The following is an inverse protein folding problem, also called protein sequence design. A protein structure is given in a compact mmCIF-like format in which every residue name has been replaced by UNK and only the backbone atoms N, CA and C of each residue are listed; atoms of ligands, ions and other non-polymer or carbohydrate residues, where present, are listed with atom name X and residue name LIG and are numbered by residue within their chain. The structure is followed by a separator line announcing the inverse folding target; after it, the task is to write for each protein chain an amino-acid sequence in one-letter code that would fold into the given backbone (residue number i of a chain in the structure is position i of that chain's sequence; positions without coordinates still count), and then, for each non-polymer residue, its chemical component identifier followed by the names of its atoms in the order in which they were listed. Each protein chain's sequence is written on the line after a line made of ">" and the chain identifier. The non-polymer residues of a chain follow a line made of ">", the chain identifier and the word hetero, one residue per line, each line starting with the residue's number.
data_IF_234533616521
#
_entry.id   IF_234533616521
#
_cell.length_a   1.000
_cell.length_b   1.000
_cell.length_c   1.000
_cell.angle_alpha   90.00
_cell.angle_beta   90.00
_cell.angle_gamma   90.00
#
_symmetry.space_group_name_H-M   'P 1'
#
loop_
_entity.id
_entity.type
_entity.pdbx_description
1 polymer ?
#
# COMPACT_ATOMS: atom_id res chain seq x y z
N UNK A 1 3.58 8.19 -23.14
CA UNK A 1 4.89 8.27 -22.65
C UNK A 1 4.88 9.42 -21.58
N UNK A 2 4.58 8.97 -20.37
CA UNK A 2 5.28 9.71 -19.31
C UNK A 2 6.12 10.50 -19.95
N UNK A 3 6.57 12.22 -19.00
CA UNK A 3 7.72 12.55 -19.08
C UNK A 3 8.43 11.69 -17.86
N UNK A 4 10.20 12.01 -18.30
CA UNK A 4 11.05 10.92 -17.43
C UNK A 4 11.00 11.59 -16.06
N UNK A 5 11.18 12.73 -15.81
CA UNK A 5 10.96 13.81 -14.49
C UNK A 5 9.51 13.93 -13.69
N UNK A 6 8.55 13.08 -14.10
CA UNK A 6 7.31 12.77 -13.61
C UNK A 6 7.75 11.34 -13.08
N UNK A 7 7.92 10.38 -13.79
CA UNK A 7 8.82 9.24 -13.19
C UNK A 7 9.72 9.09 -11.93
N UNK A 8 10.54 10.00 -11.55
CA UNK A 8 11.24 10.13 -11.10
C UNK A 8 10.78 11.25 -9.57
N UNK A 9 9.77 11.62 -9.60
CA UNK A 9 9.25 12.03 -9.01
C UNK A 9 8.11 11.18 -7.93
N UNK A 10 8.08 10.25 -8.67
CA UNK A 10 7.07 9.45 -8.35
C UNK A 10 7.85 8.30 -7.36
N UNK A 11 9.25 7.71 -7.41
CA UNK A 11 9.42 7.10 -6.66
C UNK A 11 9.86 7.73 -5.02
N UNK A 12 10.38 8.59 -5.39
CA UNK A 12 10.40 9.45 -4.41
C UNK A 12 9.41 9.48 -3.06
N UNK A 13 8.44 9.68 -3.65
CA UNK A 13 7.07 9.50 -2.62
C UNK A 13 6.64 8.54 -2.12
N UNK A 14 7.26 7.43 -3.07
CA UNK A 14 6.53 6.20 -2.77
C UNK A 14 7.63 5.81 -1.35
N UNK A 15 8.74 6.25 -1.25
CA UNK A 15 9.29 6.29 -0.41
C UNK A 15 8.98 6.54 1.29
N UNK A 16 8.62 8.14 1.09
CA UNK A 16 8.10 8.36 2.25
C UNK A 16 6.50 7.81 2.87
N UNK A 17 5.95 7.07 2.30
CA UNK A 17 4.57 6.40 2.58
C UNK A 17 5.00 5.35 3.33
N UNK A 18 6.78 4.67 3.00
CA UNK A 18 6.64 3.60 4.04
C UNK A 18 6.87 3.94 5.76
N UNK A 19 6.99 5.04 5.60
CA UNK A 19 7.25 5.17 7.42
C UNK A 19 6.02 5.81 8.22
N UNK A 20 5.05 6.06 7.20
CA UNK A 20 3.19 6.32 7.84
C UNK A 20 2.68 4.84 7.88
N UNK A 21 3.21 4.21 7.36
CA UNK A 21 2.60 2.84 7.48
C UNK A 21 2.54 1.96 8.76
N UNK A 22 3.91 2.65 9.14
CA UNK A 22 4.46 1.56 10.40
C UNK A 22 3.45 2.24 11.63
N UNK A 23 2.72 3.02 11.47
CA UNK A 23 2.60 3.15 13.07
C UNK A 23 0.24 2.70 12.69
N UNK A 24 0.14 1.84 11.76
CA UNK A 24 -1.05 0.95 11.62
C UNK A 24 -0.55 -0.30 11.86
N UNK A 25 0.45 -0.96 11.62
CA UNK A 25 0.50 -1.77 11.65
C UNK A 25 1.38 -1.95 13.49
N UNK A 26 2.19 -1.25 13.87
CA UNK A 26 2.66 -1.26 15.50
C UNK A 26 1.02 -1.07 16.13
N UNK A 27 0.23 0.03 15.49
CA UNK A 27 -1.48 -0.34 16.42
C UNK A 27 -2.33 -1.50 16.49
N UNK A 28 -2.20 -1.78 15.10
CA UNK A 28 -2.33 -3.61 15.23
C UNK A 28 -2.03 -4.84 16.25
N UNK A 29 -0.03 -4.81 15.83
CA UNK A 29 0.22 -5.37 16.79
C UNK A 29 -0.12 -5.28 18.72
N UNK A 30 0.16 -4.07 18.99
CA UNK A 30 -0.45 -3.91 19.71
C UNK A 30 -1.59 -3.96 20.62
N UNK A 31 -2.76 -3.92 19.87
CA UNK A 31 -3.63 -4.39 19.76
C UNK A 31 -3.83 -5.76 20.05
N UNK A 32 -3.32 -7.10 19.57
CA UNK A 32 -3.37 -8.10 19.25
C UNK A 32 -4.08 -8.23 18.19
N UNK A 33 -4.43 -7.48 17.07
CA UNK A 33 -4.94 -7.85 15.91
C UNK A 33 -4.67 -8.58 14.96
N UNK A 34 -3.09 -8.64 14.57
CA UNK A 34 -2.47 -9.51 13.71
C UNK A 34 -2.93 -10.70 14.10
N UNK A 35 -3.05 -11.48 12.36
CA UNK A 35 -3.30 -13.16 12.44
C UNK A 35 -2.45 -13.60 13.59
N UNK A 36 -2.48 -14.61 13.63
CA UNK A 36 -1.97 -15.57 14.84
C UNK A 36 -0.74 -16.25 13.45
N UNK A 37 0.48 -16.31 14.10
CA UNK A 37 1.70 -16.64 13.43
C UNK A 37 1.84 -15.61 12.40
N UNK A 38 1.44 -14.35 12.19
CA UNK A 38 1.68 -13.24 11.25
C UNK A 38 2.88 -12.42 12.16
N UNK A 39 3.98 -12.36 11.59
CA UNK A 39 5.04 -11.41 12.24
C UNK A 39 4.64 -9.96 11.93
N UNK A 40 4.80 -8.73 12.84
CA UNK A 40 4.92 -7.23 12.73
C UNK A 40 5.76 -7.21 10.65
N UNK A 41 7.02 -7.55 10.31
CA UNK A 41 7.74 -7.36 9.51
C UNK A 41 6.88 -7.92 8.09
N UNK A 42 5.93 -9.19 8.26
CA UNK A 42 5.29 -9.59 7.23
C UNK A 42 4.00 -8.86 7.06
N UNK A 43 3.33 -8.74 7.97
CA UNK A 43 2.09 -7.91 8.22
C UNK A 43 2.23 -6.76 7.65
N UNK A 44 3.53 -5.70 7.84
CA UNK A 44 3.63 -4.81 7.01
C UNK A 44 4.43 -4.72 5.44
N UNK A 45 5.35 -5.81 4.78
CA UNK A 45 5.18 -6.40 3.91
C UNK A 45 3.85 -6.37 2.99
N UNK A 46 2.96 -6.97 3.28
CA UNK A 46 1.36 -7.33 3.13
C UNK A 46 0.39 -6.01 3.09
N UNK A 47 0.72 -5.29 3.75
CA UNK A 47 0.37 -3.90 3.84
C UNK A 47 0.81 -2.83 2.88
N UNK A 48 2.07 -3.42 2.90
CA UNK A 48 2.85 -2.20 1.76
C UNK A 48 2.60 -2.66 0.11
N UNK A 49 2.93 -3.89 0.28
CA UNK A 49 1.85 -4.44 -1.64
C UNK A 49 0.86 -4.40 -1.86
N UNK A 50 -0.34 -4.38 -0.92
CA UNK A 50 -1.69 -4.29 -1.20
C UNK A 50 -1.93 -2.69 -1.25
N UNK A 51 -1.40 -1.65 -0.54
CA UNK A 51 -1.52 -0.61 -0.52
C UNK A 51 -0.72 0.36 -1.97
N UNK A 52 0.03 -0.30 -2.22
CA UNK A 52 1.66 -0.06 -3.48
C UNK A 52 0.48 1.23 -4.15
N UNK A 53 1.42 1.85 -4.88
CA UNK A 53 0.99 2.48 -6.14
C UNK A 53 0.32 2.05 -7.15
N UNK A 54 1.51 0.96 -7.30
CA UNK A 54 1.86 0.06 -8.52
C UNK A 54 0.55 -0.80 -8.87
N UNK A 55 -0.14 -1.32 -7.50
CA UNK A 55 -1.07 -2.06 -7.67
C UNK A 55 -2.22 -1.47 -7.68
N UNK A 56 -2.23 0.37 -7.19
CA UNK A 56 -3.58 0.62 -7.90
C UNK A 56 -3.32 0.87 -9.11
N UNK A 57 -2.41 1.58 -9.66
CA UNK A 57 -2.38 2.02 -10.87
C UNK A 57 -2.77 0.59 -11.98
N UNK A 58 -2.66 -0.51 -11.68
CA UNK A 58 -2.83 -1.52 -12.19
C UNK A 58 -4.69 -2.60 -12.35
N UNK A 59 -5.02 -2.48 -11.13
CA UNK A 59 -6.05 -1.97 -11.17
C UNK A 59 -7.36 -1.07 -11.09
N UNK A 60 -6.79 0.08 -11.24
CA UNK A 60 -7.95 1.38 -11.40
C UNK A 60 -7.58 2.13 -12.28
N UNK A 61 -6.27 1.94 -12.95
CA UNK A 61 -5.89 2.80 -14.54
C UNK A 61 -6.10 1.86 -15.57
N UNK A 62 -5.74 0.49 -14.74
CA UNK A 62 -5.30 -0.40 -16.49
C UNK A 62 -6.25 -1.75 -16.77
N UNK A 63 -6.89 -1.79 -15.75
CA UNK A 63 -8.13 -3.11 -15.11
C UNK A 63 -9.58 -2.20 -14.87
N UNK A 64 -9.67 -1.03 -15.14
CA UNK A 64 -10.73 -0.33 -15.43
C UNK A 64 -11.33 -0.11 -13.81
N UNK A 65 -11.10 -0.41 -12.81
CA UNK A 65 -11.76 -0.43 -11.56
C UNK A 65 -11.66 1.17 -11.11
N UNK A 66 -12.74 1.41 -10.58
CA UNK A 66 -13.26 2.77 -9.94
C UNK A 66 -12.19 2.88 -8.68
N UNK A 67 -11.93 3.86 -7.97
CA UNK A 67 -11.41 3.83 -6.33
C UNK A 67 -12.28 3.12 -5.41
N UNK A 68 -13.58 3.56 -5.53
CA UNK A 68 -14.38 2.47 -4.54
C UNK A 68 -14.60 1.32 -4.83
N UNK A 69 -14.26 0.76 -6.13
CA UNK A 69 -14.03 -0.84 -5.93
C UNK A 69 -13.03 -0.93 -5.03
N UNK A 70 -11.94 -0.41 -5.47
CA UNK A 70 -10.32 -0.79 -4.82
C UNK A 70 -10.71 -0.95 -3.35
N UNK A 71 -11.25 0.50 -2.98
CA UNK A 71 -11.24 0.33 -1.47
C UNK A 71 -11.95 -0.38 -0.75
N UNK A 72 -12.62 -0.84 -1.45
CA UNK A 72 -14.01 -2.22 -1.02
C UNK A 72 -13.66 -3.07 -1.03
N UNK A 73 -12.56 -3.88 -1.54
CA UNK A 73 -11.68 -4.51 -1.89
C UNK A 73 -10.55 -4.98 -0.73
N UNK A 74 -10.06 -3.29 0.37
CA UNK A 74 -8.75 -3.62 1.23
C UNK A 74 -9.81 -3.86 1.99
N UNK A 75 -11.11 -3.30 2.56
CA UNK A 75 -11.88 -3.47 3.58
C UNK A 75 -12.79 -5.18 3.67
#
# INVERSE_FOLDING_TARGET
>A
MVAPELAAVEDERNCQRYDSQLMVIDALEKAKLLKAGLTRERARAILWSLTSRELFRMLVRERGWSGDEYQAWLE
#
